data_IF_312094329879
#
_entry.id   IF_312094329879
#
_cell.length_a   1.000
_cell.length_b   1.000
_cell.length_c   1.000
_cell.angle_alpha   90.00
_cell.angle_beta   90.00
_cell.angle_gamma   90.00
#
_symmetry.space_group_name_H-M   'P 1'
#
loop_
_entity.id
_entity.type
_entity.pdbx_description
1 polymer ?
#
# COMPACT_ATOMS: atom_id res chain seq x y z
N UNK A 1 -17.93 5.25 15.84
CA UNK A 1 -17.10 4.58 16.78
C UNK A 1 -15.74 5.44 17.64
N UNK A 2 -15.57 4.76 18.76
CA UNK A 2 -13.88 5.06 19.21
C UNK A 2 -13.42 4.36 18.51
N UNK A 3 -11.54 5.01 17.99
CA UNK A 3 -10.85 4.64 17.02
C UNK A 3 -9.97 3.55 18.46
N UNK A 4 -9.58 2.35 18.78
CA UNK A 4 -8.04 2.16 19.86
C UNK A 4 -7.28 1.40 19.12
N UNK A 5 -5.94 2.17 19.50
CA UNK A 5 -5.41 1.76 18.54
C UNK A 5 -4.44 0.96 19.71
N UNK A 6 -3.97 -0.21 19.00
CA UNK A 6 -2.18 -1.64 19.89
C UNK A 6 -1.26 -1.04 19.52
N UNK A 7 -0.41 -0.80 20.17
CA UNK A 7 0.83 -0.40 19.58
C UNK A 7 1.71 -1.90 19.59
N UNK A 8 2.45 -2.05 18.26
CA UNK A 8 3.37 -2.98 17.95
C UNK A 8 4.62 -2.22 18.21
N UNK A 9 5.87 -2.27 18.99
CA UNK A 9 6.80 -1.94 19.29
C UNK A 9 7.94 -2.40 18.77
N UNK A 10 7.81 -3.52 17.64
CA UNK A 10 8.88 -4.29 16.84
C UNK A 10 9.36 -3.58 15.93
N UNK A 11 10.65 -3.42 16.16
CA UNK A 11 11.74 -2.62 15.31
C UNK A 11 11.70 -3.44 14.15
N UNK A 12 11.43 -2.64 12.55
CA UNK A 12 11.51 -3.40 11.31
C UNK A 12 13.34 -3.21 11.20
N UNK A 13 13.66 -4.11 11.24
CA UNK A 13 15.12 -4.43 10.02
C UNK A 13 14.87 -3.92 8.74
N UNK A 14 16.20 -3.41 8.12
CA UNK A 14 17.18 -2.72 8.75
C UNK A 14 16.65 -1.20 9.21
N UNK A 15 15.67 -0.74 8.89
CA UNK A 15 15.78 0.48 9.28
C UNK A 15 15.71 1.20 10.73
N UNK A 16 15.70 -0.01 11.74
CA UNK A 16 15.31 0.55 13.03
C UNK A 16 14.29 1.58 13.23
N UNK A 17 13.13 1.74 12.92
CA UNK A 17 11.84 2.37 13.09
C UNK A 17 10.51 1.34 13.21
N UNK A 18 10.15 1.47 14.02
CA UNK A 18 8.34 0.49 13.94
C UNK A 18 7.66 0.76 12.99
N UNK A 19 6.89 -0.57 12.72
CA UNK A 19 6.15 -0.40 11.31
C UNK A 19 5.04 1.14 11.08
N UNK A 20 4.28 1.51 12.39
CA UNK A 20 4.01 2.71 11.90
C UNK A 20 4.13 3.90 11.81
N UNK A 21 5.68 4.24 11.75
CA UNK A 21 6.79 5.30 11.75
C UNK A 21 7.16 4.63 10.34
N UNK A 22 7.39 3.77 9.76
CA UNK A 22 7.69 3.77 8.56
C UNK A 22 6.93 4.21 7.31
N UNK A 23 7.02 4.78 6.31
CA UNK A 23 6.39 5.18 4.96
C UNK A 23 6.33 4.10 3.97
N UNK A 24 4.88 3.76 3.88
CA UNK A 24 4.29 2.89 3.07
C UNK A 24 3.33 3.86 1.55
N UNK A 25 3.46 3.17 0.86
CA UNK A 25 3.35 4.22 -0.36
C UNK A 25 3.57 5.97 0.03
N UNK A 26 4.65 6.33 0.14
CA UNK A 26 4.89 7.53 0.83
C UNK A 26 4.96 8.40 1.76
N UNK A 27 4.10 7.24 2.62
CA UNK A 27 3.05 8.15 3.50
C UNK A 27 2.78 7.51 4.90
N UNK A 28 4.08 7.64 5.98
CA UNK A 28 3.88 7.16 7.63
C UNK A 28 2.78 6.14 7.56
N UNK A 29 2.85 4.73 8.13
CA UNK A 29 1.37 3.67 8.29
C UNK A 29 0.65 4.62 9.30
N UNK A 30 0.81 4.84 10.17
CA UNK A 30 0.54 5.48 11.60
C UNK A 30 -1.15 6.76 10.47
N UNK A 31 -0.39 7.60 9.91
CA UNK A 31 -0.96 8.57 9.01
C UNK A 31 -1.71 7.92 7.79
N UNK A 32 -1.32 6.95 7.32
CA UNK A 32 -2.23 6.52 6.58
C UNK A 32 -3.43 5.83 7.10
N UNK A 33 -3.61 4.93 7.77
CA UNK A 33 -4.63 4.52 8.47
C UNK A 33 -5.74 5.64 9.29
N UNK A 34 -4.95 6.57 9.64
CA UNK A 34 -6.07 7.24 9.99
C UNK A 34 -6.59 8.31 8.65
N UNK A 35 -5.98 8.58 7.88
CA UNK A 35 -6.82 9.21 6.77
C UNK A 35 -8.03 8.20 6.25
N UNK A 36 -7.94 6.63 6.40
CA UNK A 36 -8.74 5.68 5.88
C UNK A 36 -10.17 5.63 6.43
N UNK A 37 -9.53 5.58 8.43
CA UNK A 37 -10.63 5.69 9.11
C UNK A 37 -11.30 7.08 9.35
N UNK A 38 -10.76 8.24 9.44
CA UNK A 38 -11.25 9.91 9.90
C UNK A 38 -12.85 9.51 9.54
N UNK A 39 -13.38 8.96 8.73
CA UNK A 39 -15.12 8.93 8.03
C UNK A 39 -15.74 7.69 8.91
N UNK A 40 -15.03 6.74 9.55
CA UNK A 40 -15.52 5.86 10.55
C UNK A 40 -15.70 6.17 12.40
N UNK A 41 -13.99 6.92 12.09
CA UNK A 41 -14.11 7.14 13.80
C UNK A 41 -14.20 8.68 14.98
N UNK A 42 -14.46 8.66 15.32
CA UNK A 42 -14.69 10.41 15.78
C UNK A 42 -14.18 10.37 17.23
N UNK A 43 -13.13 9.50 17.43
CA UNK A 43 -12.34 10.03 18.94
C UNK A 43 -11.17 8.54 18.86
N UNK A 44 -10.33 8.76 19.19
CA UNK A 44 -8.75 8.04 18.81
C UNK A 44 -8.26 7.63 19.99
N UNK A 45 -7.67 6.50 20.37
CA UNK A 45 -6.64 6.63 21.69
C UNK A 45 -6.04 5.44 21.43
N UNK A 46 -4.67 5.43 22.36
CA UNK A 46 -3.48 4.48 21.72
C UNK A 46 -2.82 3.98 22.85
N UNK A 47 -2.83 2.89 22.86
CA UNK A 47 -2.42 2.24 24.17
C UNK A 47 -1.17 1.05 23.80
N UNK A 48 -0.07 1.14 24.54
CA UNK A 48 1.20 0.13 24.41
C UNK A 48 0.47 -1.48 24.47
N UNK A 49 -0.21 -2.00 24.71
CA UNK A 49 -0.43 -3.25 24.69
C UNK A 49 -2.40 -3.24 24.86
N UNK A 50 -2.89 -4.29 25.26
CA UNK A 50 -4.26 -4.86 25.58
C UNK A 50 -4.55 -4.81 26.80
N UNK A 51 -3.16 -4.71 27.75
CA UNK A 51 -3.62 -4.86 29.17
C UNK A 51 -3.74 -3.67 29.55
N UNK A 52 -3.10 -2.56 29.09
CA UNK A 52 -3.51 -1.54 29.08
C UNK A 52 -4.54 -0.57 28.94
N UNK A 53 -5.01 -1.44 27.87
CA UNK A 53 -6.04 -0.99 26.84
C UNK A 53 -7.40 -1.47 27.92
N UNK A 54 -7.50 -2.66 27.88
CA UNK A 54 -8.75 -2.88 28.96
C UNK A 54 -8.44 -2.97 30.37
N UNK A 55 -7.67 -2.16 30.90
CA UNK A 55 -7.60 -1.41 32.16
C UNK A 55 -8.88 -0.20 32.56
N UNK A 56 -8.04 0.49 31.39
CA UNK A 56 -8.62 2.26 31.30
C UNK A 56 -9.68 2.37 30.00
N UNK A 57 -10.12 1.63 29.20
CA UNK A 57 -11.04 1.87 28.58
C UNK A 57 -12.36 0.64 29.35
N UNK A 58 -13.22 1.25 29.80
CA UNK A 58 -14.58 0.74 31.03
C UNK A 58 -15.75 1.08 30.10
N UNK A 59 -16.05 2.28 29.79
CA UNK A 59 -16.95 2.53 28.96
C UNK A 59 -17.65 1.64 27.91
N UNK A 60 -18.93 1.58 27.80
CA UNK A 60 -19.64 0.41 27.00
C UNK A 60 -20.07 1.52 25.51
N UNK A 61 -18.70 1.26 24.78
CA UNK A 61 -18.89 2.44 23.56
C UNK A 61 -18.80 1.32 22.56
N UNK A 62 -19.02 1.60 21.13
CA UNK A 62 -18.79 1.15 19.67
C UNK A 62 -17.39 1.71 19.46
N UNK A 63 -16.48 0.72 19.82
CA UNK A 63 -14.84 0.58 19.68
C UNK A 63 -14.54 -0.24 18.11
N UNK A 64 -13.84 0.77 17.66
CA UNK A 64 -12.94 -0.42 16.56
C UNK A 64 -11.40 -0.46 16.61
N UNK A 65 -11.13 -1.59 17.48
CA UNK A 65 -9.86 -1.96 17.79
C UNK A 65 -8.99 -2.76 16.82
N UNK A 66 -7.47 -1.62 16.38
CA UNK A 66 -6.48 -2.31 15.48
C UNK A 66 -5.40 -2.32 15.83
N UNK A 67 -4.16 -3.14 15.40
CA UNK A 67 -2.90 -3.05 15.81
C UNK A 67 -2.11 -1.86 14.36
N UNK A 68 -1.03 -1.09 14.96
CA UNK A 68 -0.82 0.43 14.43
C UNK A 68 0.14 -0.34 13.23
N UNK A 69 0.87 -1.83 13.06
CA UNK A 69 1.57 -2.26 12.43
C UNK A 69 0.40 -3.13 11.25
N UNK A 70 -0.57 -2.75 10.51
CA UNK A 70 -1.99 -3.15 9.55
C UNK A 70 -1.64 -1.94 8.40
N UNK A 71 -1.31 -2.36 7.21
CA UNK A 71 -1.82 -1.98 6.06
C UNK A 71 -2.82 -2.48 5.31
N UNK A 72 -3.36 -1.61 5.30
CA UNK A 72 -4.82 -2.00 4.36
C UNK A 72 -5.27 -0.89 3.90
N UNK A 73 -6.28 -1.02 2.29
CA UNK A 73 -7.25 -0.14 1.78
C UNK A 73 -8.55 0.47 2.33
N UNK A 74 -9.19 1.53 1.47
CA UNK A 74 -10.03 1.84 1.88
C UNK A 74 -11.11 1.04 1.73
N UNK A 75 -11.12 0.17 0.78
CA UNK A 75 -12.08 -0.89 -0.11
C UNK A 75 -12.48 -1.93 1.39
N UNK A 76 -11.08 -2.34 1.98
CA UNK A 76 -11.38 -3.60 2.78
C UNK A 76 -11.86 -3.23 4.12
N UNK A 77 -11.51 -1.84 4.62
CA UNK A 77 -12.22 -1.48 6.22
C UNK A 77 -13.52 -0.94 5.87
N UNK A 78 -13.69 -0.53 4.46
CA UNK A 78 -15.32 -0.10 4.53
C UNK A 78 -16.51 -1.39 4.66
N UNK A 79 -15.97 -2.27 4.17
CA UNK A 79 -16.87 -3.75 3.74
C UNK A 79 -16.59 -4.27 4.89
N UNK A 80 -15.86 -4.00 6.14
CA UNK A 80 -15.08 -4.76 6.82
C UNK A 80 -16.37 -4.09 8.61
N UNK A 81 -16.37 -2.88 8.19
CA UNK A 81 -16.94 -2.03 9.12
C UNK A 81 -18.29 -1.88 8.91
N UNK A 82 -18.94 -1.41 7.21
CA UNK A 82 -20.25 -2.20 7.27
C UNK A 82 -20.96 -3.77 7.70
N UNK A 83 -20.43 -4.47 7.14
CA UNK A 83 -20.76 -6.27 7.53
C UNK A 83 -20.76 -6.21 9.02
N UNK A 84 -19.63 -5.51 9.67
CA UNK A 84 -19.75 -5.73 11.51
C UNK A 84 -21.04 -4.88 11.99
N UNK A 85 -21.23 -3.71 11.43
CA UNK A 85 -22.06 -2.72 11.90
C UNK A 85 -23.34 -3.70 11.72
N UNK A 86 -23.90 -4.34 10.47
CA UNK A 86 -24.87 -4.89 9.97
C UNK A 86 -25.09 -6.30 11.27
N UNK A 87 -23.89 -6.47 11.45
CA UNK A 87 -24.11 -7.71 11.55
C UNK A 87 -24.78 -7.66 13.73
N UNK A 88 -24.36 -6.33 13.87
CA UNK A 88 -24.19 -5.73 14.92
C UNK A 88 -23.81 -6.70 16.50
N UNK A 89 -22.41 -7.36 16.42
CA UNK A 89 -22.11 -8.57 17.17
C UNK A 89 -20.18 -8.02 17.12
N UNK A 90 -19.62 -9.05 18.02
CA UNK A 90 -18.31 -8.15 18.29
C UNK A 90 -17.32 -9.43 17.11
N UNK A 91 -17.07 -8.83 16.03
CA UNK A 91 -16.16 -9.45 15.50
C UNK A 91 -14.60 -9.11 14.78
N UNK A 92 -13.88 -10.26 14.79
CA UNK A 92 -12.86 -9.87 14.34
C UNK A 92 -12.68 -9.98 12.80
N UNK A 93 -11.32 -9.48 12.47
CA UNK A 93 -11.12 -9.45 10.60
C UNK A 93 -10.05 -10.81 10.37
N UNK A 94 -10.90 -11.75 9.83
CA UNK A 94 -10.34 -12.90 9.19
C UNK A 94 -10.08 -12.98 7.84
N UNK A 95 -9.57 -13.65 7.59
CA UNK A 95 -9.35 -14.26 6.01
C UNK A 95 -8.96 -15.88 5.78
N UNK A 96 -9.22 -16.76 4.43
CA UNK A 96 -9.58 -17.58 4.54
C UNK A 96 -7.47 -17.96 4.17
N UNK A 97 -7.67 -19.38 4.43
CA UNK A 97 -5.93 -19.59 4.50
C UNK A 97 -5.97 -19.81 3.24
N UNK A 98 -6.01 -19.59 2.15
CA UNK A 98 -6.25 -20.18 0.41
C UNK A 98 -6.33 -19.15 -0.05
N UNK A 99 -6.91 -17.71 0.73
CA UNK A 99 -7.30 -16.60 -0.04
C UNK A 99 -5.48 -16.59 -0.94
N UNK A 100 -5.12 -15.99 -2.09
CA UNK A 100 -4.58 -16.12 -3.10
C UNK A 100 -3.52 -14.70 -2.61
N UNK A 101 -4.03 -13.96 -2.60
CA UNK A 101 -3.24 -12.58 -1.75
C UNK A 101 -2.49 -12.89 -0.61
N UNK A 102 -3.28 -13.07 0.22
CA UNK A 102 -2.81 -13.56 1.56
C UNK A 102 -1.94 -14.68 2.04
N UNK A 103 -2.48 -16.01 1.26
CA UNK A 103 -1.43 -16.85 0.99
C UNK A 103 0.15 -16.81 0.41
N UNK A 104 0.17 -16.33 -0.57
CA UNK A 104 1.06 -16.11 -1.55
C UNK A 104 2.10 -15.29 -1.26
N UNK A 105 1.59 -13.75 -0.95
CA UNK A 105 2.28 -12.67 -0.30
C UNK A 105 2.48 -12.00 1.11
N UNK A 106 1.49 -12.55 2.23
CA UNK A 106 1.43 -11.73 3.37
C UNK A 106 2.03 -13.14 4.44
N UNK A 107 1.29 -14.33 4.48
CA UNK A 107 1.18 -15.32 5.70
C UNK A 107 2.82 -15.79 5.17
N UNK A 108 3.31 -15.98 4.23
CA UNK A 108 4.86 -16.88 4.42
C UNK A 108 5.50 -16.01 5.49
N UNK A 109 5.77 -14.93 5.64
CA UNK A 109 6.79 -14.41 6.67
C UNK A 109 5.57 -13.43 7.64
N UNK A 110 4.77 -13.72 8.17
CA UNK A 110 4.15 -13.20 9.01
C UNK A 110 3.93 -14.61 9.95
N UNK A 111 3.89 -13.65 11.01
CA UNK A 111 3.55 -14.90 12.82
C UNK A 111 2.96 -14.00 13.39
N UNK A 112 2.04 -12.99 13.65
CA UNK A 112 1.29 -12.62 14.70
C UNK A 112 -0.22 -13.39 14.01
N UNK A 113 -0.48 -13.34 12.71
CA UNK A 113 -1.62 -14.28 12.33
C UNK A 113 -2.10 -15.27 13.32
N UNK A 114 -3.86 -15.18 13.93
CA UNK A 114 -3.97 -16.20 15.27
C UNK A 114 -4.78 -17.24 14.02
N UNK A 115 -4.05 -18.67 13.97
CA UNK A 115 -5.17 -19.60 13.29
C UNK A 115 -6.19 -20.46 14.04
N UNK A 116 -7.17 -20.26 12.59
CA UNK A 116 -8.36 -20.65 14.03
C UNK A 116 -8.91 -21.85 12.54
N UNK A 117 -8.33 -22.92 12.45
CA UNK A 117 -8.98 -24.16 11.38
C UNK A 117 -8.39 -23.60 10.49
N UNK A 118 -9.39 -23.33 9.43
CA UNK A 118 -8.91 -22.75 7.70
C UNK A 118 -8.56 -21.32 7.89
N UNK A 119 -8.86 -20.58 9.09
CA UNK A 119 -9.08 -19.29 9.15
C UNK A 119 -7.94 -18.66 9.56
N UNK A 120 -7.20 -17.35 9.16
CA UNK A 120 -6.38 -16.35 9.58
C UNK A 120 -6.70 -15.25 10.14
N UNK A 121 -6.87 -15.24 11.31
CA UNK A 121 -7.31 -13.74 12.28
C UNK A 121 -6.37 -13.02 12.30
N UNK A 122 -6.88 -11.61 11.91
CA UNK A 122 -5.55 -10.39 11.86
C UNK A 122 -5.88 -9.68 13.23
N UNK A 123 -5.58 -8.47 13.82
CA UNK A 123 -5.40 -8.11 14.64
C UNK A 123 -6.22 -6.15 14.58
N UNK A 124 -7.39 -6.91 13.96
CA UNK A 124 -8.48 -6.02 13.75
C UNK A 124 -9.70 -6.45 14.28
N UNK A 125 -10.80 -6.01 14.56
CA UNK A 125 -11.80 -5.94 15.74
C UNK A 125 -12.78 -4.93 15.72
N UNK A 126 -14.05 -5.00 15.50
CA UNK A 126 -15.16 -4.34 15.49
C UNK A 126 -15.88 -4.53 17.33
N UNK A 127 -15.99 -3.69 18.06
CA UNK A 127 -16.74 -4.23 19.40
C UNK A 127 -17.70 -3.13 19.72
N UNK A 128 -18.95 -4.00 19.48
CA UNK A 128 -20.18 -2.64 19.73
C UNK A 128 -19.96 -2.48 20.72
N UNK A 129 -19.73 -2.77 21.97
CA UNK A 129 -20.17 -2.65 23.28
C UNK A 129 -18.63 -2.56 24.08
N UNK A 130 -17.51 -1.98 23.51
CA UNK A 130 -16.16 -2.05 24.32
C UNK A 130 -15.35 -3.01 24.36
N UNK A 131 -14.61 -3.48 25.06
CA UNK A 131 -13.27 -4.14 24.81
C UNK A 131 -13.36 -5.18 25.70
N UNK A 132 -14.41 -5.57 26.62
CA UNK A 132 -14.82 -6.67 27.56
C UNK A 132 -15.23 -7.71 26.19
N UNK A 133 -15.84 -7.54 25.13
CA UNK A 133 -15.91 -7.97 23.95
C UNK A 133 -14.90 -8.45 23.33
N UNK A 134 -13.96 -8.36 23.15
CA UNK A 134 -13.02 -8.56 22.44
C UNK A 134 -12.79 -10.28 22.85
N UNK A 135 -13.08 -11.42 23.56
CA UNK A 135 -13.10 -12.52 23.54
C UNK A 135 -14.23 -13.12 22.89
N UNK A 136 -15.35 -12.37 22.73
CA UNK A 136 -16.37 -13.05 22.26
C UNK A 136 -16.10 -13.07 20.64
N UNK A 137 -15.63 -11.96 20.51
CA UNK A 137 -15.16 -11.97 18.72
C UNK A 137 -14.93 -12.66 17.33
N UNK A 138 -16.22 -13.19 17.25
CA UNK A 138 -16.33 -13.98 16.05
C UNK A 138 -15.45 -13.71 15.02
N UNK A 139 -15.04 -14.12 13.86
CA UNK A 139 -14.59 -14.11 12.92
C UNK A 139 -15.49 -13.69 11.71
N UNK A 140 -14.93 -12.49 11.28
CA UNK A 140 -15.69 -12.15 10.09
C UNK A 140 -14.54 -11.99 9.10
N UNK A 141 -14.80 -13.10 7.91
CA UNK A 141 -14.05 -13.31 6.93
C UNK A 141 -14.50 -12.08 5.77
N UNK A 142 -13.27 -11.63 4.96
CA UNK A 142 -13.58 -10.89 4.21
C UNK A 142 -12.42 -10.82 3.34
N UNK A 143 -13.10 -11.53 1.44
CA UNK A 143 -12.38 -11.88 0.59
C UNK A 143 -11.30 -10.87 -0.06
N UNK A 144 -10.00 -10.83 -0.36
CA UNK A 144 -9.44 -9.84 -0.77
C UNK A 144 -9.49 -9.54 -2.90
N UNK A 145 -10.56 -10.17 -3.20
CA UNK A 145 -10.77 -10.65 -4.43
C UNK A 145 -9.55 -10.35 -5.13
N UNK A 146 -8.43 -11.29 -5.18
CA UNK A 146 -7.31 -11.51 -5.87
C UNK A 146 -7.19 -11.62 -7.41
N UNK A 147 -6.42 -11.05 -7.88
CA UNK A 147 -6.35 -11.61 -9.37
C UNK A 147 -4.47 -11.95 -9.60
N UNK A 148 -4.92 -12.86 -10.64
CA UNK A 148 -3.47 -12.79 -11.38
C UNK A 148 -3.06 -11.76 -12.24
N UNK A 149 -1.71 -11.50 -11.96
CA UNK A 149 -0.96 -10.25 -12.87
C UNK A 149 0.26 -10.78 -12.92
N UNK A 150 0.87 -10.56 -14.20
CA UNK A 150 2.60 -10.50 -13.83
C UNK A 150 3.40 -10.50 -15.56
N UNK A 151 4.54 -11.01 -15.09
CA UNK A 151 5.22 -11.25 -16.45
C UNK A 151 5.42 -12.54 -17.35
N UNK A 152 4.56 -13.19 -18.71
CA UNK A 152 4.45 -13.98 -19.36
C UNK A 152 5.83 -14.26 -20.06
N UNK A 153 6.15 -15.17 -20.14
CA UNK A 153 7.41 -15.30 -21.44
C UNK A 153 8.78 -15.14 -20.57
N UNK A 154 8.85 -15.14 -19.37
CA UNK A 154 10.19 -14.95 -19.15
C UNK A 154 11.08 -16.38 -18.88
N UNK A 155 12.21 -15.98 -18.94
CA UNK A 155 13.17 -17.40 -19.45
C UNK A 155 13.31 -18.28 -18.01
N UNK A 156 13.21 -19.57 -17.93
CA UNK A 156 12.76 -20.41 -16.74
C UNK A 156 13.74 -20.30 -15.66
N UNK A 157 14.95 -19.69 -15.91
CA UNK A 157 15.46 -19.93 -14.55
C UNK A 157 15.73 -18.21 -14.06
N UNK A 158 14.60 -17.08 -14.27
CA UNK A 158 14.60 -16.27 -13.79
C UNK A 158 12.57 -16.52 -13.33
N UNK A 159 12.17 -17.55 -13.35
CA UNK A 159 10.82 -17.64 -13.00
C UNK A 159 10.67 -19.06 -12.78
N UNK A 160 8.88 -19.51 -12.59
CA UNK A 160 8.59 -20.92 -12.33
C UNK A 160 8.78 -21.88 -13.50
N UNK A 161 8.87 -22.79 -13.51
CA UNK A 161 8.87 -23.75 -15.02
C UNK A 161 8.53 -23.62 -16.19
N UNK A 162 7.55 -22.35 -15.94
CA UNK A 162 6.64 -22.45 -17.52
C UNK A 162 7.44 -20.96 -17.65
N UNK A 163 7.97 -20.21 -17.48
CA UNK A 163 8.22 -18.79 -17.44
C UNK A 163 7.79 -17.82 -16.94
N UNK A 164 6.71 -17.86 -15.94
CA UNK A 164 5.83 -17.38 -15.71
C UNK A 164 6.65 -16.63 -14.20
N UNK A 165 6.52 -15.59 -14.04
CA UNK A 165 6.42 -14.21 -13.14
C UNK A 165 5.12 -13.77 -12.49
N UNK A 166 4.63 -14.78 -12.05
CA UNK A 166 3.05 -13.83 -11.55
C UNK A 166 3.00 -13.50 -10.05
N UNK A 167 2.20 -12.97 -10.21
CA UNK A 167 1.51 -12.01 -8.79
C UNK A 167 0.11 -11.79 -8.24
N UNK A 168 -0.61 -11.76 -7.43
CA UNK A 168 -1.81 -12.13 -6.86
C UNK A 168 -1.96 -10.76 -6.31
N UNK A 169 -2.65 -9.80 -7.00
CA UNK A 169 -3.02 -8.60 -6.80
C UNK A 169 -4.59 -8.25 -6.67
N UNK A 170 -4.85 -8.30 -4.99
CA UNK A 170 -6.25 -7.92 -4.26
C UNK A 170 -6.72 -6.72 -4.58
N UNK A 171 -8.42 -6.53 -5.04
CA UNK A 171 -8.57 -5.26 -4.68
C UNK A 171 -8.95 -4.87 -3.37
N UNK A 172 -9.06 -5.60 -2.38
CA UNK A 172 -9.06 -5.53 -1.09
C UNK A 172 -7.78 -5.78 -0.35
N UNK A 173 -7.26 -4.78 -0.20
CA UNK A 173 -5.38 -4.80 0.30
C UNK A 173 -5.54 -4.88 2.07
N UNK A 174 -4.60 -5.77 2.49
CA UNK A 174 -4.06 -6.31 3.61
C UNK A 174 -2.54 -6.76 3.74
N UNK A 175 -1.84 -5.91 4.73
CA UNK A 175 -1.01 -6.67 5.30
C UNK A 175 -0.43 -6.53 6.66
N UNK A 176 0.27 -7.26 7.03
CA UNK A 176 0.80 -7.70 8.25
C UNK A 176 2.28 -6.90 7.92
N UNK A 177 2.83 -5.49 8.42
CA UNK A 177 4.18 -5.41 7.97
C UNK A 177 4.62 -5.47 9.67
N UNK A 178 5.53 -6.71 9.35
CA UNK A 178 6.32 -7.61 10.82
C UNK A 178 8.61 -7.25 10.34
N UNK A 179 8.34 -6.90 8.74
CA UNK A 179 9.54 -7.50 8.22
C UNK A 179 9.18 -6.48 6.89
N UNK A 180 10.71 -6.16 6.46
CA UNK A 180 11.24 -5.56 5.39
C UNK A 180 10.65 -6.21 4.01
N UNK A 181 10.70 -7.38 3.89
CA UNK A 181 9.52 -7.95 3.06
C UNK A 181 7.83 -7.52 2.92
N UNK A 182 7.63 -7.38 3.76
CA UNK A 182 6.32 -6.56 3.97
C UNK A 182 5.83 -5.28 3.55
N UNK A 183 7.33 -5.02 3.98
CA UNK A 183 6.92 -3.34 3.46
C UNK A 183 7.24 -3.17 2.01
N UNK A 184 7.77 -4.22 1.46
CA UNK A 184 8.21 -4.26 0.16
C UNK A 184 6.74 -4.56 -0.93
N UNK A 185 6.20 -5.62 -0.27
CA UNK A 185 4.84 -6.02 -0.78
C UNK A 185 4.02 -5.14 -0.61
N UNK A 186 3.97 -4.13 0.76
CA UNK A 186 2.93 -3.30 0.60
C UNK A 186 2.93 -2.37 -0.23
N UNK A 187 4.06 -1.69 -0.24
CA UNK A 187 4.56 -0.70 -1.72
C UNK A 187 4.21 -1.17 -3.27
N UNK A 188 4.92 -2.16 -3.16
CA UNK A 188 5.52 -2.18 -4.78
C UNK A 188 4.01 -3.21 -5.12
N UNK A 189 3.82 -4.53 -4.86
CA UNK A 189 2.72 -5.48 -4.98
C UNK A 189 1.48 -5.16 -4.57
N UNK A 190 0.95 -5.05 -3.61
CA UNK A 190 -0.08 -4.82 -2.89
C UNK A 190 -0.30 -3.13 -3.35
N UNK A 191 0.35 -2.05 -3.33
CA UNK A 191 0.44 -1.16 -3.55
C UNK A 191 0.64 -0.54 -4.95
N UNK A 192 1.58 0.04 -5.76
CA UNK A 192 1.71 0.66 -6.72
C UNK A 192 1.34 -0.30 -7.76
N UNK A 193 1.62 -1.50 -7.88
CA UNK A 193 1.55 -2.53 -8.75
C UNK A 193 -0.33 -3.06 -9.08
N UNK A 194 -0.65 -2.98 -7.52
CA UNK A 194 -2.33 -3.14 -7.92
C UNK A 194 -2.92 -2.16 -8.43
N UNK A 195 -2.17 -0.66 -7.63
CA UNK A 195 -3.41 0.51 -8.44
C UNK A 195 -2.98 0.66 -9.69
N UNK A 196 -2.09 0.58 -10.34
CA UNK A 196 -1.69 0.34 -11.54
C UNK A 196 -2.72 -0.58 -12.55
N UNK A 197 -2.98 -1.67 -12.13
CA UNK A 197 -3.83 -2.97 -12.34
C UNK A 197 -5.14 -2.58 -11.98
N UNK A 198 -5.37 -1.82 -10.80
CA UNK A 198 -6.77 -1.45 -10.83
C UNK A 198 -7.57 -0.43 -11.93
N UNK A 199 -6.75 0.43 -12.55
CA UNK A 199 -6.32 1.55 -13.19
C UNK A 199 -6.66 1.38 -14.58
N UNK A 200 -5.43 0.26 -14.82
CA UNK A 200 -6.23 -0.27 -16.01
C UNK A 200 -7.37 -1.45 -16.57
N UNK A 201 -7.86 -2.08 -15.34
CA UNK A 201 -9.14 -2.54 -15.85
C UNK A 201 -10.12 -1.75 -15.58
N UNK A 202 -10.07 -0.21 -14.99
CA UNK A 202 -11.35 0.76 -15.01
C UNK A 202 -11.10 1.19 -16.21
N UNK A 203 -10.22 1.34 -16.74
CA UNK A 203 -10.20 1.91 -18.34
C UNK A 203 -10.54 0.60 -19.10
N UNK A 204 -10.23 -0.52 -19.02
CA UNK A 204 -10.50 -1.60 -19.91
C UNK A 204 -12.31 -1.96 -19.86
N UNK A 205 -12.71 -1.73 -18.80
CA UNK A 205 -13.93 -2.06 -18.51
C UNK A 205 -14.96 -1.19 -19.19
N UNK A 206 -14.86 0.10 -18.71
CA UNK A 206 -15.57 1.47 -18.88
C UNK A 206 -15.41 2.31 -20.09
N UNK A 207 -15.96 2.62 -20.97
CA UNK A 207 -16.06 3.45 -22.39
C UNK A 207 -15.99 4.75 -21.99
N UNK A 208 -16.56 5.26 -21.09
CA UNK A 208 -16.96 6.56 -20.49
C UNK A 208 -15.47 7.07 -19.77
N UNK A 209 -14.92 6.36 -19.28
CA UNK A 209 -13.60 6.51 -18.26
C UNK A 209 -12.61 6.42 -19.59
N UNK A 210 -12.87 5.47 -20.78
CA UNK A 210 -11.86 6.22 -21.97
C UNK A 210 -12.02 7.37 -22.59
N UNK A 211 -13.37 7.61 -22.48
CA UNK A 211 -13.42 8.72 -23.27
C UNK A 211 -13.19 10.27 -22.64
N UNK A 212 -13.34 10.13 -21.42
CA UNK A 212 -12.80 10.97 -20.22
C UNK A 212 -11.38 11.46 -20.34
N UNK A 213 -10.49 10.17 -20.56
CA UNK A 213 -9.09 10.06 -20.90
C UNK A 213 -8.80 10.79 -22.22
N UNK A 214 -9.21 10.26 -22.95
CA UNK A 214 -8.85 10.70 -24.39
C UNK A 214 -9.51 12.59 -24.47
N UNK A 215 -10.44 12.79 -23.85
CA UNK A 215 -11.16 14.55 -24.31
C UNK A 215 -10.21 15.11 -23.07
N UNK A 216 -9.20 14.47 -22.16
CA UNK A 216 -8.46 15.07 -21.32
C UNK A 216 -6.91 15.55 -21.85
N UNK A 217 -6.10 14.13 -22.42
CA UNK A 217 -5.53 14.25 -23.86
C UNK A 217 -5.57 15.27 -24.92
N UNK A 218 -6.68 15.15 -24.94
CA UNK A 218 -6.73 16.38 -25.75
C UNK A 218 -6.50 17.88 -25.75
N UNK A 219 -7.30 18.08 -24.71
CA UNK A 219 -7.25 19.69 -23.86
C UNK A 219 -5.83 19.55 -23.21
N UNK A 220 -5.05 18.95 -22.85
CA UNK A 220 -4.08 18.91 -22.19
C UNK A 220 -2.53 18.78 -23.41
N UNK A 221 -3.02 18.92 -24.61
CA UNK A 221 -1.98 18.25 -25.46
C UNK A 221 -1.25 17.34 -25.39
N UNK A 222 -1.22 16.43 -24.58
CA UNK A 222 -0.17 14.99 -23.91
C UNK A 222 -0.88 14.07 -24.27
N UNK A 223 0.01 12.67 -24.69
CA UNK A 223 -0.26 11.54 -24.50
C UNK A 223 -1.27 10.68 -23.99
N UNK A 224 -1.86 9.88 -23.91
CA UNK A 224 -2.99 9.25 -23.23
C UNK A 224 -2.48 8.89 -22.04
N UNK A 225 -1.47 8.25 -21.84
CA UNK A 225 -1.11 7.56 -20.59
C UNK A 225 -0.10 8.77 -19.86
N UNK A 226 -0.08 9.61 -20.40
CA UNK A 226 0.38 10.94 -19.63
C UNK A 226 -0.80 12.00 -19.26
N UNK A 227 -2.11 11.39 -19.52
CA UNK A 227 -2.92 13.01 -18.88
C UNK A 227 -3.05 12.63 -17.29
N UNK A 228 -3.69 13.76 -16.98
CA UNK A 228 -3.39 14.22 -16.13
C UNK A 228 -4.35 13.11 -14.20
N UNK A 229 -5.06 12.22 -15.65
CA UNK A 229 -6.08 11.74 -14.67
C UNK A 229 -5.32 10.35 -14.32
N UNK A 230 -3.76 9.97 -15.34
CA UNK A 230 -3.25 8.95 -14.60
C UNK A 230 -1.87 9.40 -13.97
N UNK A 231 -1.49 10.86 -14.52
CA UNK A 231 -0.43 11.24 -13.59
C UNK A 231 -0.97 12.48 -13.03
N UNK A 232 -0.27 12.61 -11.69
CA UNK A 232 -0.64 13.39 -10.08
C UNK A 232 0.65 14.29 -10.53
N UNK A 233 0.41 15.46 -10.30
CA UNK A 233 1.58 16.53 -10.27
C UNK A 233 1.14 17.18 -9.37
N UNK A 234 2.09 17.36 -8.24
CA UNK A 234 2.23 18.36 -7.18
C UNK A 234 2.50 19.60 -7.46
N UNK A 235 3.06 20.33 -6.32
CA UNK A 235 3.04 21.82 -6.85
C UNK A 235 4.78 21.91 -6.92
N UNK A 236 5.20 23.42 -7.72
CA UNK A 236 6.24 23.69 -7.62
C UNK A 236 6.70 22.52 -8.47
N UNK A 237 6.51 21.94 -9.18
CA UNK A 237 7.32 20.65 -10.33
C UNK A 237 7.96 20.85 -11.38
N UNK A 238 9.09 20.46 -11.78
CA UNK A 238 10.02 20.91 -12.84
C UNK A 238 10.34 19.98 -13.63
N UNK A 239 9.58 19.85 -14.61
CA UNK A 239 9.68 18.62 -15.73
C UNK A 239 10.14 18.88 -17.02
N UNK A 240 11.31 18.44 -17.31
CA UNK A 240 12.16 18.84 -18.58
C UNK A 240 11.21 18.32 -20.05
N UNK A 241 11.19 18.54 -21.04
CA UNK A 241 10.02 18.17 -21.85
C UNK A 241 10.84 16.93 -22.68
N UNK A 242 11.89 16.34 -22.49
CA UNK A 242 12.18 15.35 -23.20
C UNK A 242 11.72 13.97 -22.29
N UNK A 243 11.42 14.39 -20.81
CA UNK A 243 10.90 13.48 -19.77
C UNK A 243 9.42 12.22 -20.17
N UNK A 244 9.46 11.46 -19.78
CA UNK A 244 8.59 10.94 -20.28
C UNK A 244 8.07 10.29 -18.86
N UNK A 245 6.55 10.47 -18.73
CA UNK A 245 6.04 9.80 -17.89
C UNK A 245 4.45 9.43 -18.09
N UNK A 246 4.73 7.95 -17.84
CA UNK A 246 3.30 7.13 -18.04
C UNK A 246 2.69 6.70 -16.95
N UNK A 247 1.98 5.98 -17.12
CA UNK A 247 0.78 5.04 -15.91
C UNK A 247 0.23 5.88 -14.45
N UNK A 248 -0.29 4.95 -13.60
CA UNK A 248 -0.48 5.26 -12.82
C UNK A 248 0.94 6.21 -11.61
N UNK A 249 1.31 7.41 -12.36
CA UNK A 249 2.31 8.15 -11.34
C UNK A 249 1.61 9.18 -10.27
N UNK A 250 2.48 9.07 -9.56
CA UNK A 250 1.93 10.56 -8.67
C UNK A 250 3.88 11.32 -7.80
N UNK A 251 3.34 12.46 -7.92
CA UNK A 251 4.50 13.25 -8.07
C UNK A 251 4.20 14.16 -7.02
N UNK A 252 4.77 14.33 -5.74
CA UNK A 252 4.73 15.17 -4.57
C UNK A 252 4.82 16.69 -4.86
N UNK A 253 5.38 17.35 -4.23
CA UNK A 253 5.71 18.96 -4.71
C UNK A 253 7.27 19.31 -3.91
N UNK A 254 7.56 20.05 -4.69
CA UNK A 254 8.89 20.58 -5.07
C UNK A 254 9.73 19.54 -5.88
N UNK A 255 9.66 19.16 -6.57
CA UNK A 255 10.31 17.80 -7.74
C UNK A 255 11.02 18.38 -9.09
N UNK A 256 12.37 17.45 -8.93
CA UNK A 256 12.72 18.27 -10.63
C UNK A 256 13.04 16.85 -11.27
N UNK A 257 12.71 16.75 -12.21
CA UNK A 257 12.69 15.76 -13.36
C UNK A 257 13.37 16.36 -14.52
N UNK A 258 14.89 15.66 -14.75
CA UNK A 258 15.51 15.93 -15.55
C UNK A 258 15.54 15.44 -17.08
N UNK A 259 16.31 15.74 -17.95
CA UNK A 259 16.31 15.10 -19.55
C UNK A 259 16.10 13.84 -19.55
N UNK A 260 15.05 13.01 -20.44
CA UNK A 260 15.51 11.35 -20.73
C UNK A 260 14.96 10.68 -19.51
N UNK A 261 14.45 11.40 -18.29
CA UNK A 261 14.09 10.24 -17.58
C UNK A 261 12.90 9.64 -18.22
N UNK A 262 12.38 8.37 -17.89
CA UNK A 262 11.22 7.46 -17.59
C UNK A 262 10.48 7.26 -16.45
N UNK A 263 9.97 7.14 -16.02
CA UNK A 263 8.82 7.43 -15.12
C UNK A 263 7.60 6.33 -15.49
N UNK A 264 7.61 5.46 -14.98
CA UNK A 264 6.12 4.25 -15.30
C UNK A 264 5.71 3.78 -13.75
N UNK A 265 4.32 3.51 -13.58
CA UNK A 265 3.77 2.90 -12.60
C UNK A 265 4.63 3.91 -11.01
N UNK A 266 4.61 4.95 -10.47
CA UNK A 266 5.39 5.61 -9.75
C UNK A 266 4.73 6.38 -8.54
N UNK A 267 5.35 6.30 -7.87
CA UNK A 267 4.98 7.43 -6.31
C UNK A 267 6.54 7.45 -6.30
N UNK A 268 6.41 9.22 -6.65
CA UNK A 268 7.69 10.13 -6.38
C UNK A 268 6.89 10.90 -5.16
N UNK A 269 7.69 10.89 -4.23
CA UNK A 269 7.44 12.04 -3.01
C UNK A 269 8.08 13.37 -3.21
N UNK A 270 8.20 14.16 -1.67
CA UNK A 270 8.41 15.78 -2.09
C UNK A 270 9.51 15.67 -2.16
N UNK A 271 10.23 17.05 -2.61
CA UNK A 271 11.77 17.22 -2.16
C UNK A 271 12.74 16.22 -3.28
N UNK A 272 12.31 15.61 -3.99
CA UNK A 272 12.98 15.36 -5.07
C UNK A 272 13.47 15.26 -6.04
N UNK A 273 14.86 14.81 -6.39
CA UNK A 273 15.59 14.64 -7.71
C UNK A 273 15.76 13.33 -8.23
N UNK A 274 15.17 13.75 -9.64
CA UNK A 274 15.10 12.78 -10.78
C UNK A 274 16.13 13.57 -12.09
N UNK A 275 17.39 12.92 -12.02
CA UNK A 275 18.57 13.52 -12.76
C UNK A 275 17.87 12.81 -14.42
N UNK A 276 19.15 13.38 -15.11
CA UNK A 276 18.83 13.05 -16.92
C UNK A 276 18.99 11.81 -16.90
N UNK A 277 18.04 11.10 -17.05
CA UNK A 277 18.56 9.62 -18.26
C UNK A 277 17.92 8.69 -17.07
N UNK A 278 17.45 8.87 -15.72
CA UNK A 278 16.90 7.78 -14.72
C UNK A 278 15.44 7.07 -15.21
N UNK A 279 15.99 5.61 -14.95
CA UNK A 279 14.67 4.79 -15.69
C UNK A 279 13.66 4.50 -14.28
N UNK A 280 12.50 4.43 -13.99
CA UNK A 280 11.66 4.33 -12.95
C UNK A 280 10.62 3.72 -13.43
N UNK A 281 10.23 2.50 -13.04
CA UNK A 281 9.13 1.42 -12.84
C UNK A 281 8.67 0.73 -11.91
N UNK A 282 7.29 0.68 -11.62
CA UNK A 282 6.97 -0.22 -10.35
C UNK A 282 7.76 0.70 -9.54
N UNK A 283 8.04 1.78 -9.16
CA UNK A 283 8.95 1.79 -8.35
C UNK A 283 8.52 3.18 -6.82
N UNK A 284 8.56 2.67 -5.58
CA UNK A 284 8.24 4.23 -4.67
C UNK A 284 9.93 4.85 -4.90
N UNK A 285 9.75 5.94 -4.74
CA UNK A 285 10.68 6.93 -4.17
C UNK A 285 10.09 7.94 -3.27
N UNK A 286 10.44 7.45 -1.54
CA UNK A 286 9.67 8.70 -0.84
C UNK A 286 10.46 9.93 -0.74
N UNK A 287 10.13 10.77 0.15
CA UNK A 287 10.35 12.51 0.25
C UNK A 287 12.14 12.31 0.46
N UNK A 288 12.90 13.29 -0.20
CA UNK A 288 13.91 13.99 0.08
C UNK A 288 14.97 13.01 -0.64
N UNK A 289 14.64 11.97 -1.25
CA UNK A 289 15.42 11.17 -1.96
C UNK A 289 16.25 11.98 -3.43
N UNK A 290 17.36 11.52 -3.64
CA UNK A 290 18.41 12.31 -4.56
C UNK A 290 18.31 10.97 -5.37
N UNK A 291 18.16 11.26 -6.56
CA UNK A 291 18.23 9.91 -8.05
C UNK A 291 19.26 10.52 -9.13
N UNK A 292 20.69 10.16 -8.90
CA UNK A 292 21.56 11.32 -10.10
C UNK A 292 21.66 10.44 -12.07
N UNK A 293 21.97 10.87 -12.44
CA UNK A 293 21.98 10.87 -13.62
C UNK A 293 22.36 9.51 -13.84
N UNK A 294 21.23 8.59 -15.04
CA UNK A 294 21.25 7.49 -15.37
C UNK A 294 20.79 6.08 -14.15
N UNK A 295 20.33 6.58 -12.89
CA UNK A 295 20.14 5.79 -12.14
C UNK A 295 18.89 4.94 -12.50
N UNK A 296 18.49 3.51 -12.35
CA UNK A 296 17.67 2.50 -13.23
C UNK A 296 16.73 1.70 -11.68
N UNK A 297 15.21 1.91 -11.44
CA UNK A 297 14.87 1.42 -10.56
C UNK A 297 13.85 0.48 -10.79
N UNK A 298 13.59 -0.92 -10.44
CA UNK A 298 12.65 -1.68 -10.94
C UNK A 298 11.62 -2.25 -10.16
N UNK A 299 10.20 -2.23 -9.19
CA UNK A 299 9.95 -2.61 -8.49
C UNK A 299 11.00 -2.59 -6.92
N UNK A 300 11.39 -0.92 -6.91
CA UNK A 300 12.11 -0.90 -5.71
C UNK A 300 11.64 0.03 -4.70
N UNK A 301 11.77 0.06 -3.76
CA UNK A 301 11.27 1.57 -2.86
C UNK A 301 12.63 2.07 -2.10
N UNK A 302 12.62 3.44 -2.35
CA UNK A 302 13.62 4.00 -1.67
C UNK A 302 12.93 4.76 -0.30
N UNK A 303 13.39 4.37 0.78
CA UNK A 303 12.54 5.52 2.05
C UNK A 303 13.28 6.78 1.90
N UNK A 304 12.77 7.50 2.76
CA UNK A 304 12.71 9.21 2.79
C UNK A 304 14.57 8.94 3.08
N UNK A 305 14.97 10.20 2.38
CA UNK A 305 16.59 11.12 2.69
C UNK A 305 17.65 10.47 1.95
N UNK A 306 17.20 8.89 0.94
CA UNK A 306 17.43 8.00 0.60
C UNK A 306 18.29 8.76 -0.56
N UNK A 307 20.07 8.40 -0.70
CA UNK A 307 20.68 8.87 -2.36
C UNK A 307 20.92 7.81 -2.84
N UNK A 308 20.70 7.37 -3.83
CA UNK A 308 21.45 6.10 -4.78
C UNK A 308 23.08 6.86 -5.68
N UNK A 309 23.78 5.89 -6.00
CA UNK A 309 24.75 6.46 -6.76
C UNK A 309 24.76 6.69 -8.30
N UNK A 310 25.50 7.08 -9.19
CA UNK A 310 25.64 7.55 -10.44
C UNK A 310 25.37 6.22 -10.93
N UNK A 311 24.59 5.73 -11.99
CA UNK A 311 24.30 4.57 -13.14
C UNK A 311 24.02 3.10 -11.88
N UNK A 312 23.55 3.61 -10.69
CA UNK A 312 23.02 2.41 -10.12
C UNK A 312 21.78 1.58 -10.58
N UNK A 313 22.06 0.49 -11.02
CA UNK A 313 20.61 -0.34 -11.14
C UNK A 313 20.06 -1.10 -9.71
N UNK A 314 18.96 -0.81 -9.52
CA UNK A 314 18.65 -1.36 -8.61
C UNK A 314 17.36 -2.50 -8.83
N UNK A 315 16.99 -3.67 -7.96
CA UNK A 315 15.72 -4.39 -8.56
C UNK A 315 15.21 -5.30 -7.46
N UNK A 316 13.62 -5.39 -7.14
CA UNK A 316 13.08 -5.97 -6.11
C UNK A 316 13.78 -5.34 -4.90
N UNK A 317 14.14 -4.29 -4.49
CA UNK A 317 15.03 -3.70 -3.14
C UNK A 317 13.99 -2.82 -2.31
N UNK A 318 14.51 -2.68 -1.18
CA UNK A 318 13.39 -1.99 -0.46
C UNK A 318 15.41 -1.28 0.28
N UNK A 319 15.55 0.35 0.31
CA UNK A 319 15.88 0.96 0.97
C UNK A 319 15.66 1.95 2.07
N UNK A 320 16.74 2.03 2.57
CA UNK A 320 16.33 3.15 3.84
C UNK A 320 17.58 3.45 4.57
#
# INVERSE_FOLDING_TARGET
MRRIIINEPSFISPFNETARDLRVQNKPLWLWQRDLLVKHAIEEREYPDWEVARQLETEELECLVHRDNLFFNQLLIDEFIERARAGGRPVRLAFHKDDPAIAKHVRPLTHSFFKQGDLLLADMWYLPKGLAQSLEAKPLVIDTESRERGYYHIPPYMATEFGDLVYQLPKKVFVLVENWVHLFVADILLGVFTQGANVEDRIASSWQVKLKILARSVLEQKRVLSSSELVKVGKNVHIDPTAVIHGYTVIGDNVTIGAGAVIDNCIIGSNVTVSQGCQLLLSVVSDGCFLPFRAALFMTTLMENTSVAQNTCLQLCVIG
#
